data_IF_586840179130
#
_entry.id   IF_586840179130
#
_cell.length_a   1.000
_cell.length_b   1.000
_cell.length_c   1.000
_cell.angle_alpha   90.00
_cell.angle_beta   90.00
_cell.angle_gamma   90.00
#
_symmetry.space_group_name_H-M   'P 1'
#
loop_
_entity.id
_entity.type
_entity.pdbx_description
1 polymer ?
#
# COMPACT_ATOMS: atom_id res chain seq x y z
N UNK A 1 -5.72 -3.35 -13.65
CA UNK A 1 -4.69 -3.65 -13.99
C UNK A 1 -4.51 -5.27 -14.53
N UNK A 2 -4.72 -5.88 -15.58
CA UNK A 2 -4.31 -7.50 -15.34
C UNK A 2 -3.07 -7.73 -15.48
N UNK A 3 -2.52 -8.16 -14.13
CA UNK A 3 -1.10 -8.43 -14.16
C UNK A 3 -0.54 -9.67 -14.76
N UNK A 4 -0.11 -9.35 -16.14
CA UNK A 4 0.44 -10.63 -16.86
C UNK A 4 1.61 -11.22 -16.02
N UNK A 5 1.48 -12.35 -16.33
CA UNK A 5 2.63 -13.27 -15.23
C UNK A 5 3.63 -12.49 -15.39
N UNK A 6 4.10 -12.57 -16.40
CA UNK A 6 5.36 -11.53 -16.29
C UNK A 6 5.72 -10.72 -15.55
N UNK A 7 5.01 -9.51 -15.40
CA UNK A 7 4.77 -8.35 -14.78
C UNK A 7 4.77 -8.82 -13.42
N UNK A 8 4.38 -9.98 -12.75
CA UNK A 8 4.06 -10.11 -11.45
C UNK A 8 5.47 -10.80 -10.95
N UNK A 9 5.94 -12.11 -12.13
CA UNK A 9 7.50 -12.70 -11.57
C UNK A 9 8.57 -11.35 -11.42
N UNK A 10 8.70 -10.81 -12.69
CA UNK A 10 9.51 -9.26 -12.48
C UNK A 10 9.32 -8.33 -10.95
N UNK A 11 8.29 -8.21 -10.41
CA UNK A 11 7.77 -7.82 -9.64
C UNK A 11 8.33 -8.31 -8.46
N UNK A 12 7.93 -10.32 -8.28
CA UNK A 12 9.08 -10.83 -6.99
C UNK A 12 10.20 -10.63 -7.25
N UNK A 13 10.69 -10.38 -8.14
CA UNK A 13 12.40 -10.48 -8.13
C UNK A 13 12.55 -9.28 -7.56
N UNK A 14 11.54 -7.82 -7.36
CA UNK A 14 12.11 -6.97 -6.91
C UNK A 14 11.85 -7.09 -5.09
N UNK A 15 11.27 -7.97 -4.49
CA UNK A 15 11.00 -8.27 -3.29
C UNK A 15 9.85 -7.49 -2.12
N UNK A 16 9.45 -8.38 -1.65
CA UNK A 16 7.94 -7.74 -0.69
C UNK A 16 8.13 -6.38 -0.26
N UNK A 17 9.89 -5.88 0.10
CA UNK A 17 10.04 -4.68 0.52
C UNK A 17 9.77 -3.42 -0.13
N UNK A 18 10.22 -3.45 -1.59
CA UNK A 18 9.41 -2.43 -2.62
C UNK A 18 7.72 -2.50 -2.86
N UNK A 19 7.10 -3.71 -2.71
CA UNK A 19 5.90 -3.52 -2.65
C UNK A 19 5.21 -2.61 -0.78
N UNK A 20 6.19 -3.04 -0.36
CA UNK A 20 5.81 -2.44 1.20
C UNK A 20 6.16 -0.83 1.41
N UNK A 21 7.39 -0.70 0.75
CA UNK A 21 7.57 0.63 0.78
C UNK A 21 7.20 1.77 -0.55
N UNK A 22 7.07 1.02 -1.44
CA UNK A 22 6.33 2.14 -2.64
C UNK A 22 5.01 1.89 -2.94
N UNK A 23 4.44 0.94 -2.83
CA UNK A 23 2.84 0.75 -3.31
C UNK A 23 2.15 0.89 -1.86
N UNK A 24 2.60 -0.07 -0.67
CA UNK A 24 2.40 0.56 0.22
C UNK A 24 2.52 2.01 1.15
N UNK A 25 3.69 2.18 1.57
CA UNK A 25 3.98 3.62 2.59
C UNK A 25 3.64 5.14 1.97
N UNK A 26 4.66 4.77 0.82
CA UNK A 26 4.58 6.23 -0.19
C UNK A 26 2.89 6.41 -1.01
N UNK A 27 2.27 5.14 -1.81
CA UNK A 27 0.70 5.77 -2.39
C UNK A 27 -0.57 5.27 -1.52
N UNK A 28 -0.09 4.64 -0.40
CA UNK A 28 -1.18 4.21 0.10
C UNK A 28 -1.26 5.03 1.21
N UNK A 29 -0.05 4.74 2.24
CA UNK A 29 0.09 5.51 3.28
C UNK A 29 0.14 6.53 3.14
N UNK A 30 0.89 7.52 2.57
CA UNK A 30 1.23 8.82 2.46
C UNK A 30 -0.49 9.92 2.06
N UNK A 31 -1.17 8.95 1.23
CA UNK A 31 -2.46 9.69 0.65
C UNK A 31 -3.89 9.55 2.22
N UNK A 32 -3.58 8.18 2.91
CA UNK A 32 -4.30 7.93 4.17
C UNK A 32 -3.77 8.86 5.50
N UNK A 33 -2.41 9.49 4.91
CA UNK A 33 -1.68 10.30 6.50
C UNK A 33 -2.49 11.66 6.16
N UNK A 34 -2.23 12.06 4.32
CA UNK A 34 -2.33 13.24 4.49
C UNK A 34 -4.70 13.72 4.78
N UNK A 35 -5.16 12.69 4.61
CA UNK A 35 -6.48 12.72 4.53
C UNK A 35 -6.87 12.98 5.74
N UNK A 36 -6.32 12.29 7.35
CA UNK A 36 -6.18 12.00 8.56
C UNK A 36 -5.61 13.35 9.05
N UNK A 37 -4.33 13.67 8.35
CA UNK A 37 -4.22 14.85 8.85
C UNK A 37 -5.04 16.05 8.96
N UNK A 38 -5.77 16.48 8.03
CA UNK A 38 -7.14 17.32 7.29
C UNK A 38 -8.00 16.75 8.75
N UNK A 39 -8.38 15.73 8.63
CA UNK A 39 -9.50 15.27 9.63
C UNK A 39 -8.96 15.59 10.54
N UNK A 40 -7.61 15.92 10.86
CA UNK A 40 -7.51 15.72 12.54
C UNK A 40 -7.05 17.37 12.77
N UNK A 41 -7.14 18.34 12.02
CA UNK A 41 -7.40 19.69 12.05
C UNK A 41 -8.33 19.94 12.24
N UNK A 42 -9.20 19.56 11.06
CA UNK A 42 -11.01 20.13 11.24
C UNK A 42 -12.16 19.65 12.51
N UNK A 43 -11.75 18.37 12.56
CA UNK A 43 -12.06 17.68 14.00
C UNK A 43 -11.35 17.87 15.11
N UNK A 44 -10.26 17.69 15.62
CA UNK A 44 -9.18 17.17 16.73
C UNK A 44 -8.71 18.52 17.27
N UNK A 45 -7.77 19.57 16.50
CA UNK A 45 -7.42 20.92 16.48
C UNK A 45 -8.13 21.45 17.57
N UNK A 46 -7.48 22.18 18.74
CA UNK A 46 -7.73 23.26 19.14
C UNK A 46 -8.52 24.05 18.74
N UNK A 47 -9.33 24.79 19.30
CA UNK A 47 -10.48 25.96 18.43
C UNK A 47 -9.31 27.30 18.42
N UNK A 48 -8.20 27.30 19.27
CA UNK A 48 -7.24 28.11 19.32
C UNK A 48 -6.31 28.28 18.23
N UNK A 49 -6.17 26.68 17.73
CA UNK A 49 -4.58 26.14 16.89
C UNK A 49 -5.17 26.83 15.49
N UNK A 50 -3.67 27.38 15.28
CA UNK A 50 -4.42 27.80 13.76
C UNK A 50 -3.51 27.18 13.00
N UNK A 51 -3.87 27.18 11.27
CA UNK A 51 -3.56 26.40 10.47
C UNK A 51 -1.76 25.86 10.38
N UNK A 52 -0.89 27.33 10.83
CA UNK A 52 0.87 27.36 11.20
C UNK A 52 0.78 26.98 12.36
N UNK A 53 0.10 26.80 13.39
CA UNK A 53 0.50 26.42 14.49
C UNK A 53 0.43 24.58 14.38
N UNK A 54 -0.52 24.13 14.02
CA UNK A 54 -1.15 22.91 13.63
C UNK A 54 0.16 22.03 13.19
N UNK A 55 0.17 22.66 11.88
CA UNK A 55 1.18 21.99 10.68
C UNK A 55 2.55 22.43 11.56
N UNK A 56 2.69 23.20 11.66
CA UNK A 56 4.21 23.66 12.45
C UNK A 56 4.77 22.68 13.29
N UNK A 57 3.70 22.09 14.04
CA UNK A 57 3.96 21.09 15.60
C UNK A 57 4.78 19.71 14.74
N UNK A 58 5.94 19.43 15.24
CA UNK A 58 6.78 18.06 15.32
C UNK A 58 6.08 17.21 15.96
N UNK A 59 4.89 17.45 16.76
CA UNK A 59 3.91 15.99 17.14
C UNK A 59 3.09 15.88 15.83
N UNK A 60 2.35 16.81 15.08
CA UNK A 60 1.64 16.65 13.90
C UNK A 60 2.27 15.68 12.84
N UNK A 61 3.50 16.27 12.08
CA UNK A 61 4.58 15.41 11.45
C UNK A 61 4.72 13.98 11.81
N UNK A 62 5.45 13.89 13.33
CA UNK A 62 5.50 12.41 13.61
C UNK A 62 4.20 11.73 13.66
N UNK A 63 3.11 11.67 14.00
CA UNK A 63 1.91 11.58 13.62
C UNK A 63 1.50 11.11 12.29
N UNK A 64 1.59 11.91 11.49
CA UNK A 64 1.69 11.77 10.05
C UNK A 64 2.42 10.25 9.58
N UNK A 65 3.63 10.34 10.06
CA UNK A 65 4.79 9.23 9.57
C UNK A 65 4.44 8.23 10.17
N UNK A 66 3.57 8.03 11.12
CA UNK A 66 2.91 6.81 11.97
C UNK A 66 1.64 6.27 11.15
N UNK A 67 0.94 7.37 10.83
CA UNK A 67 0.13 6.95 9.90
C UNK A 67 -0.17 6.39 8.42
N UNK A 68 1.27 6.90 8.05
CA UNK A 68 1.42 6.88 7.00
C UNK A 68 2.41 5.21 6.70
N UNK A 69 3.49 5.44 7.66
CA UNK A 69 4.12 4.18 7.57
C UNK A 69 2.86 3.05 8.52
N UNK A 70 2.47 2.83 9.20
CA UNK A 70 1.50 1.90 9.31
C UNK A 70 0.39 1.42 9.00
N UNK A 71 -0.28 2.14 8.11
CA UNK A 71 -0.95 2.05 7.26
C UNK A 71 -0.40 1.55 5.95
N UNK A 72 0.31 2.27 5.42
CA UNK A 72 1.50 2.10 4.38
C UNK A 72 1.90 0.55 4.31
N UNK A 73 1.89 -0.14 5.95
CA UNK A 73 2.80 -1.60 5.54
C UNK A 73 1.37 -2.73 5.45
N UNK A 74 0.60 -2.59 6.34
CA UNK A 74 -0.54 -3.18 5.99
C UNK A 74 -1.22 -3.28 5.28
N UNK A 75 -1.29 -2.17 3.69
CA UNK A 75 -1.95 -2.36 2.76
C UNK A 75 -0.87 -3.01 1.99
N UNK A 76 0.47 -2.13 1.57
CA UNK A 76 1.18 -2.98 1.34
C UNK A 76 1.77 -4.35 1.40
N UNK A 77 1.59 -4.82 2.65
CA UNK A 77 1.26 -6.45 2.75
C UNK A 77 0.55 -7.19 2.36
N UNK A 78 -1.01 -6.65 2.21
CA UNK A 78 -2.30 -7.11 1.90
C UNK A 78 -2.39 -7.55 0.30
N UNK A 79 -1.65 -6.19 -0.40
CA UNK A 79 -1.57 -6.22 -2.14
C UNK A 79 -0.51 -7.40 -2.14
N UNK A 80 0.13 -7.37 -1.58
CA UNK A 80 1.80 -8.07 -2.01
C UNK A 80 0.67 -9.58 -1.97
N UNK A 81 -0.08 -10.30 -0.92
CA UNK A 81 -0.31 -11.29 -0.24
C UNK A 81 -1.63 -11.85 -1.39
N UNK A 82 -2.14 -10.57 -1.86
CA UNK A 82 -3.22 -10.78 -2.49
C UNK A 82 -3.22 -11.38 -4.18
N UNK A 83 -2.09 -10.77 -4.68
CA UNK A 83 -0.98 -10.66 -5.73
C UNK A 83 -0.16 -11.95 -5.63
N UNK A 84 0.09 -12.60 -4.87
CA UNK A 84 0.84 -13.79 -4.87
C UNK A 84 -0.12 -14.70 -4.74
N UNK A 85 -1.40 -14.91 -4.64
CA UNK A 85 -2.34 -15.72 -4.35
C UNK A 85 -2.87 -15.78 -6.25
N UNK A 86 -3.16 -14.47 -6.55
CA UNK A 86 -3.74 -14.21 -8.27
C UNK A 86 -2.79 -14.96 -8.97
N UNK A 87 -1.75 -14.95 -8.90
CA UNK A 87 -0.11 -15.45 -9.79
C UNK A 87 -0.54 -17.05 -9.24
N UNK A 88 -0.47 -17.25 -8.21
CA UNK A 88 -0.31 -18.94 -8.09
C UNK A 88 -1.61 -19.64 -8.60
N UNK A 89 -3.06 -19.03 -8.69
CA UNK A 89 -4.51 -19.30 -9.04
C UNK A 89 -3.80 -19.19 -10.76
N UNK A 90 -3.56 -18.19 -11.49
CA UNK A 90 -2.93 -17.93 -12.92
C UNK A 90 -1.85 -19.11 -13.41
N UNK A 91 -1.32 -20.21 -12.22
CA UNK A 91 -0.51 -21.08 -12.92
C UNK A 91 -0.88 -22.17 -13.17
N UNK A 92 -1.58 -22.33 -11.86
CA UNK A 92 -2.50 -23.82 -11.82
C UNK A 92 -3.29 -24.00 -13.27
N UNK A 93 -4.20 -22.59 -13.94
CA UNK A 93 -4.82 -22.94 -14.79
C UNK A 93 -4.20 -22.68 -16.34
N UNK A 94 -2.79 -22.02 -16.30
CA UNK A 94 -2.27 -22.74 -17.55
C UNK A 94 -1.58 -24.01 -17.56
N UNK A 95 -1.31 -24.58 -16.31
CA UNK A 95 -0.62 -25.68 -16.34
C UNK A 95 -2.13 -26.78 -16.31
N UNK A 96 -3.12 -26.83 -16.16
CA UNK A 96 -4.40 -27.28 -17.11
C UNK A 96 -4.55 -27.60 -18.45
N UNK A 97 -4.45 -26.45 -18.69
CA UNK A 97 -4.33 -26.18 -20.29
C UNK A 97 -3.59 -26.61 -21.09
N UNK A 98 -2.41 -26.79 -20.39
CA UNK A 98 -1.29 -27.48 -21.10
C UNK A 98 -1.22 -28.99 -21.23
N UNK A 99 -1.88 -29.82 -19.61
CA UNK A 99 -2.43 -30.90 -19.88
C UNK A 99 -3.11 -31.33 -20.45
N UNK A 100 -4.48 -30.75 -20.90
CA UNK A 100 -5.46 -30.98 -21.82
C UNK A 100 -5.27 -30.88 -23.00
N UNK A 101 -4.49 -29.88 -23.59
CA UNK A 101 -3.87 -30.03 -25.05
C UNK A 101 -2.85 -30.90 -25.38
N UNK A 102 -2.48 -32.06 -24.28
CA UNK A 102 -1.50 -32.87 -24.51
C UNK A 102 -2.28 -34.38 -24.34
N UNK A 103 -3.21 -34.26 -24.12
CA UNK A 103 -4.28 -35.53 -24.22
C UNK A 103 -5.35 -36.18 -25.22
#
# INVERSE_FOLDING_TARGET
>A
MKFTNEVWAEKRKNGIARFIFLEGILKAGGVFAVAMQFIGYFMLADKSATFSTYFGSAVTWTTFFLHATLFGSIMGYINWRRNEKMYAAAKNQAADEEGEKSA
#
